data_IF_790491348956
#
_entry.id   IF_790491348956
#
_cell.length_a   1.000
_cell.length_b   1.000
_cell.length_c   1.000
_cell.angle_alpha   90.00
_cell.angle_beta   90.00
_cell.angle_gamma   90.00
#
_symmetry.space_group_name_H-M   'P 1'
#
loop_
_entity.id
_entity.type
_entity.pdbx_description
1 polymer ?
#
# COMPACT_ATOMS: atom_id res chain seq x y z
N UNK A 1 13.60 18.53 -1.79
CA UNK A 1 15.01 19.36 -1.25
C UNK A 1 14.18 21.01 -0.75
N UNK A 2 15.44 21.12 0.35
CA UNK A 2 15.09 21.91 1.22
C UNK A 2 15.50 23.41 1.00
N UNK A 3 14.88 24.82 0.91
CA UNK A 3 15.45 25.60 0.94
C UNK A 3 14.92 26.76 2.02
N UNK A 4 16.22 27.30 2.02
CA UNK A 4 15.70 28.56 3.08
C UNK A 4 14.77 29.98 2.40
N UNK A 5 13.96 30.39 3.36
CA UNK A 5 13.03 31.26 2.53
C UNK A 5 13.48 32.67 1.73
N UNK A 6 15.03 32.69 1.61
CA UNK A 6 15.89 33.60 0.11
C UNK A 6 16.12 33.00 -0.97
N UNK A 7 16.69 31.57 -0.36
CA UNK A 7 17.17 30.64 -1.63
C UNK A 7 15.72 30.85 -2.26
N UNK A 8 14.48 30.07 -2.04
CA UNK A 8 13.37 30.05 -2.34
C UNK A 8 13.03 31.26 -3.09
N UNK A 9 12.49 32.12 -2.55
CA UNK A 9 12.36 33.50 -3.35
C UNK A 9 13.12 34.12 -4.29
N UNK A 10 14.67 34.07 -4.14
CA UNK A 10 15.49 33.46 -5.47
C UNK A 10 15.41 32.84 -7.00
N UNK A 11 14.94 31.36 -6.34
CA UNK A 11 14.54 30.54 -6.99
C UNK A 11 13.18 30.60 -7.95
N UNK A 12 12.30 31.04 -7.04
CA UNK A 12 10.78 31.69 -7.82
C UNK A 12 11.17 32.78 -8.31
N UNK A 13 12.44 33.88 -8.26
CA UNK A 13 12.08 34.97 -8.96
C UNK A 13 11.54 36.26 -8.38
N UNK A 14 11.14 35.91 -7.17
CA UNK A 14 10.29 36.68 -6.53
C UNK A 14 10.82 37.58 -5.18
N UNK A 15 9.92 38.55 -4.69
CA UNK A 15 10.42 39.14 -3.34
C UNK A 15 10.45 38.21 -2.23
N UNK A 16 10.91 38.18 -0.98
CA UNK A 16 11.31 37.46 -0.12
C UNK A 16 9.21 37.90 0.91
N UNK A 17 8.76 39.10 0.82
CA UNK A 17 7.58 39.25 1.11
C UNK A 17 6.53 38.36 0.76
N UNK A 18 6.92 38.38 -0.72
CA UNK A 18 5.85 37.22 -1.31
C UNK A 18 5.78 36.01 -0.95
N UNK A 19 6.96 35.07 -0.45
CA UNK A 19 7.04 34.38 0.38
C UNK A 19 6.56 34.18 1.58
N UNK A 20 6.68 34.86 2.18
CA UNK A 20 5.92 34.99 3.46
C UNK A 20 4.72 34.98 3.40
N UNK A 21 4.25 35.78 2.86
CA UNK A 21 2.26 36.12 2.23
C UNK A 21 2.31 34.69 1.75
N UNK A 22 2.77 33.98 0.39
CA UNK A 22 2.44 32.48 0.43
C UNK A 22 2.79 31.24 1.84
N UNK A 23 3.64 31.59 2.74
CA UNK A 23 3.57 30.76 3.80
C UNK A 23 2.03 31.16 4.58
N UNK A 24 1.54 32.54 4.90
CA UNK A 24 0.79 32.64 5.44
C UNK A 24 -0.51 32.04 4.97
N UNK A 25 -0.48 32.12 3.43
CA UNK A 25 -1.80 31.68 2.84
C UNK A 25 -1.41 30.07 2.78
N UNK A 26 -0.69 29.55 3.21
CA UNK A 26 -0.12 27.88 2.98
C UNK A 26 0.18 27.73 1.43
N UNK A 27 0.07 28.15 1.11
CA UNK A 27 1.00 28.00 -0.25
C UNK A 27 1.85 27.20 -0.52
N UNK A 28 2.61 27.18 0.12
CA UNK A 28 4.13 27.05 0.59
C UNK A 28 4.29 26.14 2.03
N UNK A 29 4.85 24.65 1.68
CA UNK A 29 4.86 23.47 2.79
C UNK A 29 6.20 23.57 3.60
N UNK A 30 6.18 23.70 5.38
CA UNK A 30 7.28 24.52 5.84
C UNK A 30 8.12 23.06 6.14
N UNK A 31 9.08 22.80 6.26
CA UNK A 31 9.73 21.49 6.90
C UNK A 31 10.79 22.34 8.14
N UNK A 32 9.91 22.48 9.38
CA UNK A 32 10.84 23.29 10.27
C UNK A 32 11.12 24.85 10.27
N UNK A 33 12.54 25.03 9.99
CA UNK A 33 12.77 26.95 9.35
C UNK A 33 12.93 26.77 8.07
N UNK A 34 12.95 25.75 7.54
CA UNK A 34 12.85 25.86 5.29
C UNK A 34 11.85 25.20 4.68
N UNK A 35 11.79 25.53 3.60
CA UNK A 35 10.67 25.43 2.84
C UNK A 35 11.10 24.32 2.42
N UNK A 36 10.05 23.18 2.26
CA UNK A 36 10.03 21.93 1.58
C UNK A 36 9.50 22.00 0.07
N UNK A 37 10.57 22.04 -1.02
CA UNK A 37 10.21 22.50 -2.34
C UNK A 37 9.54 21.39 -3.06
N UNK A 38 9.55 20.18 -2.71
CA UNK A 38 8.96 18.83 -3.50
C UNK A 38 7.44 18.96 -2.84
N UNK A 39 7.03 18.91 -1.67
CA UNK A 39 5.57 19.08 -1.31
C UNK A 39 4.97 20.25 -1.59
N UNK A 40 6.02 21.40 -2.07
CA UNK A 40 5.43 22.40 -2.02
C UNK A 40 4.79 22.92 -3.83
N UNK A 41 5.72 21.49 -4.31
CA UNK A 41 5.45 21.78 -6.45
C UNK A 41 4.70 20.41 -5.91
N UNK A 42 4.21 19.66 -5.90
CA UNK A 42 3.32 18.61 -5.50
C UNK A 42 1.75 19.13 -5.32
N UNK A 43 1.81 20.21 -4.24
CA UNK A 43 0.42 20.93 -3.74
C UNK A 43 0.41 22.07 -4.82
N UNK A 44 1.28 22.42 -5.49
CA UNK A 44 1.00 24.11 -6.52
C UNK A 44 1.08 23.16 -8.45
N UNK A 45 0.84 21.90 -8.40
CA UNK A 45 0.58 21.34 -9.67
C UNK A 45 -0.57 21.67 -10.21
N UNK A 46 -1.40 22.07 -11.21
CA UNK A 46 -2.97 21.86 -11.52
C UNK A 46 -3.53 20.75 -10.50
N UNK A 47 -4.58 20.70 -10.59
CA UNK A 47 -5.80 19.63 -10.11
C UNK A 47 -5.80 18.90 -11.78
N UNK A 48 -5.09 18.10 -11.73
CA UNK A 48 -4.83 16.80 -13.02
C UNK A 48 -6.59 16.44 -12.40
N UNK A 49 -7.40 17.03 -13.62
CA UNK A 49 -9.07 16.76 -13.68
C UNK A 49 -9.15 15.04 -13.48
N UNK A 50 -9.93 15.18 -12.72
CA UNK A 50 -10.44 13.34 -11.93
C UNK A 50 -9.55 12.60 -12.58
N UNK A 51 -8.30 12.14 -12.46
CA UNK A 51 -7.69 10.94 -12.27
C UNK A 51 -7.25 10.45 -10.91
N UNK A 52 -7.67 9.48 -10.77
CA UNK A 52 -8.07 8.91 -9.06
C UNK A 52 -6.05 8.68 -9.10
N UNK A 53 -5.42 9.39 -8.69
CA UNK A 53 -3.87 9.44 -8.27
C UNK A 53 -3.66 7.78 -7.72
N UNK A 54 -4.73 7.17 -6.77
CA UNK A 54 -4.52 5.87 -6.53
C UNK A 54 -4.17 4.64 -7.99
N UNK A 55 -5.06 5.18 -8.49
CA UNK A 55 -5.01 4.41 -9.86
C UNK A 55 -3.86 4.42 -10.48
N UNK A 56 -3.02 5.81 -10.77
CA UNK A 56 -1.92 5.71 -11.88
C UNK A 56 -0.61 5.11 -10.62
N UNK A 57 -0.78 5.33 -9.22
CA UNK A 57 0.21 4.20 -8.43
C UNK A 57 0.35 2.84 -8.37
N UNK A 58 -1.02 2.10 -8.94
CA UNK A 58 -1.15 0.91 -9.14
C UNK A 58 -2.00 0.25 -10.14
N UNK A 59 -1.17 0.50 -10.90
CA UNK A 59 -2.21 0.36 -12.54
C UNK A 59 -2.71 -1.29 -13.05
N UNK A 60 -2.77 -2.41 -12.00
CA UNK A 60 -2.78 -3.26 -11.76
C UNK A 60 -4.28 -3.70 -11.12
N UNK A 61 -4.63 -2.35 -10.07
CA UNK A 61 -5.70 -2.41 -9.70
C UNK A 61 -6.83 -2.11 -10.52
N UNK A 62 -7.34 -2.71 -11.09
CA UNK A 62 -8.36 -2.21 -11.98
C UNK A 62 -10.11 -3.02 -11.84
N UNK A 63 -10.32 -4.07 -10.24
CA UNK A 63 -11.18 -4.06 -9.89
C UNK A 63 -12.17 -3.56 -9.04
N UNK A 64 -12.72 -2.56 -9.10
CA UNK A 64 -13.52 -1.10 -8.20
C UNK A 64 -14.93 -2.35 -7.75
N UNK A 65 -14.44 -2.66 -6.09
CA UNK A 65 -15.47 -2.96 -5.49
C UNK A 65 -14.98 -2.28 -4.01
N UNK A 66 -16.54 -2.75 -3.22
CA UNK A 66 -16.37 -2.28 -1.97
C UNK A 66 -15.56 -3.34 -1.05
N UNK A 67 -15.16 -2.73 0.16
CA UNK A 67 -14.48 -4.00 1.03
C UNK A 67 -15.47 -4.98 1.51
N UNK A 68 -16.20 -4.87 2.00
CA UNK A 68 -17.18 -6.01 1.88
C UNK A 68 -17.49 -6.97 1.10
N UNK A 69 -17.28 -6.80 -0.72
CA UNK A 69 -17.63 -7.75 -1.52
C UNK A 69 -16.36 -7.90 -2.17
N UNK A 70 -15.46 -7.58 -1.62
CA UNK A 70 -13.77 -7.93 -1.89
C UNK A 70 -13.65 -8.85 -0.89
N UNK A 71 -14.03 -8.72 0.37
CA UNK A 71 -14.12 -9.52 1.15
C UNK A 71 -14.58 -11.14 0.71
N UNK A 72 -16.00 -10.66 0.30
CA UNK A 72 -17.08 -12.01 0.36
C UNK A 72 -16.40 -12.65 -1.36
N UNK A 73 -15.82 -11.93 -2.13
CA UNK A 73 -15.04 -12.99 -3.65
C UNK A 73 -14.23 -13.41 -2.93
N UNK A 74 -12.65 -12.68 -2.09
CA UNK A 74 -11.67 -13.60 -1.17
C UNK A 74 -12.50 -14.69 -1.20
N UNK A 75 -12.95 -14.79 0.01
CA UNK A 75 -13.68 -16.37 0.54
C UNK A 75 -14.38 -16.78 -0.62
N UNK A 76 -15.19 -16.45 -1.17
CA UNK A 76 -15.57 -16.99 -2.68
C UNK A 76 -14.82 -17.58 -3.57
N UNK A 77 -13.18 -17.69 -3.29
CA UNK A 77 -12.18 -18.31 -3.54
C UNK A 77 -11.31 -19.52 -3.07
N UNK A 78 -11.73 -19.03 -1.99
CA UNK A 78 -10.87 -20.14 -1.31
C UNK A 78 -11.67 -21.50 -0.95
N UNK A 79 -10.66 -22.60 -1.25
CA UNK A 79 -10.17 -23.70 -1.88
C UNK A 79 -9.83 -23.93 -3.23
N UNK A 80 -10.59 -23.23 -4.05
CA UNK A 80 -9.57 -23.05 -5.68
C UNK A 80 -9.07 -22.14 -6.41
N UNK A 81 -8.14 -21.87 -5.20
CA UNK A 81 -6.71 -21.45 -6.36
C UNK A 81 -5.47 -22.71 -6.16
N UNK A 82 -5.01 -22.86 -6.61
CA UNK A 82 -4.14 -24.09 -6.84
C UNK A 82 -2.72 -23.36 -5.61
N UNK A 83 -2.49 -24.39 -4.99
CA UNK A 83 -1.50 -24.42 -4.41
C UNK A 83 -0.17 -23.95 -4.79
N UNK A 84 1.21 -22.85 -4.35
CA UNK A 84 1.86 -22.27 -5.09
C UNK A 84 2.99 -23.72 -4.74
N UNK A 85 3.74 -23.96 -6.10
CA UNK A 85 4.54 -24.88 -5.97
C UNK A 85 5.88 -25.00 -5.55
N UNK A 86 6.61 -23.46 -6.53
CA UNK A 86 7.99 -23.22 -5.97
C UNK A 86 7.76 -22.19 -5.03
N UNK A 87 9.35 -22.31 -4.62
CA UNK A 87 9.27 -21.04 -3.38
C UNK A 87 9.26 -19.74 -4.03
N UNK A 88 9.09 -19.24 -5.36
CA UNK A 88 9.35 -17.87 -5.63
C UNK A 88 7.34 -17.88 -5.77
N UNK A 89 6.90 -18.79 -6.34
CA UNK A 89 5.25 -18.63 -6.32
C UNK A 89 4.88 -18.60 -4.81
N UNK A 90 5.33 -19.16 -4.17
CA UNK A 90 5.31 -18.76 -2.37
C UNK A 90 5.58 -17.31 -1.79
N UNK A 91 6.77 -17.04 -2.69
CA UNK A 91 6.85 -15.47 -2.34
C UNK A 91 5.74 -14.77 -2.94
N UNK A 92 6.07 -14.66 -4.23
CA UNK A 92 5.16 -13.70 -4.79
C UNK A 92 3.33 -13.80 -4.22
N UNK A 93 2.82 -14.89 -4.27
CA UNK A 93 1.52 -14.42 -2.94
C UNK A 93 1.49 -14.08 -2.04
N UNK A 94 2.92 -14.04 -1.26
CA UNK A 94 2.74 -13.61 -0.11
C UNK A 94 2.66 -11.88 -0.19
N UNK A 95 3.48 -11.45 -1.68
CA UNK A 95 4.04 -10.15 -1.67
C UNK A 95 2.79 -9.10 -2.75
N UNK A 96 2.10 -10.18 -3.62
CA UNK A 96 0.55 -9.96 -4.20
C UNK A 96 -0.49 -9.73 -2.72
N UNK A 97 -0.92 -10.52 -2.09
CA UNK A 97 -1.19 -10.47 -0.98
C UNK A 97 -1.22 -9.04 0.29
N UNK A 98 0.58 -8.72 0.84
CA UNK A 98 0.79 -7.61 1.11
C UNK A 98 0.38 -6.23 0.29
N UNK A 99 0.92 -6.50 -0.90
CA UNK A 99 0.60 -5.32 -1.68
C UNK A 99 -0.59 -4.67 -2.17
N UNK A 100 -1.60 -5.73 -1.64
CA UNK A 100 -3.07 -5.39 -1.98
C UNK A 100 -3.34 -4.53 -0.96
N UNK A 101 -3.07 -5.12 0.34
CA UNK A 101 -3.59 -4.00 2.01
C UNK A 101 -2.26 -3.02 1.84
N UNK A 102 -1.70 -2.97 0.90
CA UNK A 102 -0.20 -1.54 1.19
C UNK A 102 0.84 -1.58 2.40
N UNK A 103 1.30 -3.38 2.40
CA UNK A 103 2.04 -3.75 3.68
C UNK A 103 3.08 -4.24 2.12
N UNK A 104 4.65 -3.85 3.53
CA UNK A 104 5.63 -4.72 2.80
C UNK A 104 5.71 -5.98 3.07
N UNK A 105 6.42 -6.60 2.16
CA UNK A 105 6.61 -8.54 2.73
C UNK A 105 8.10 -8.47 2.13
N UNK A 106 8.99 -8.95 3.65
CA UNK A 106 10.00 -8.94 3.72
C UNK A 106 10.78 -10.50 3.71
N UNK A 107 11.44 -11.24 2.97
CA UNK A 107 11.63 -12.40 2.78
C UNK A 107 13.19 -12.72 3.20
N UNK A 108 13.52 -13.23 4.53
CA UNK A 108 14.57 -13.41 5.25
C UNK A 108 15.23 -14.67 5.27
N UNK A 109 16.50 -14.88 5.56
CA UNK A 109 16.70 -16.41 5.82
C UNK A 109 16.36 -17.74 5.97
N UNK A 110 16.35 -18.88 6.03
CA UNK A 110 15.63 -19.88 6.19
C UNK A 110 14.35 -19.89 6.08
N UNK A 111 13.68 -18.84 5.43
CA UNK A 111 12.15 -19.01 4.85
C UNK A 111 11.29 -18.34 5.84
N UNK A 112 11.96 -17.46 6.51
CA UNK A 112 11.25 -16.45 7.93
C UNK A 112 10.81 -15.60 6.70
N UNK A 113 9.05 -14.69 7.29
CA UNK A 113 8.86 -13.44 6.33
C UNK A 113 8.45 -12.72 7.55
N UNK A 114 8.48 -11.22 7.29
CA UNK A 114 8.79 -10.41 7.75
C UNK A 114 7.30 -9.65 6.92
N UNK A 115 6.08 -9.15 7.64
CA UNK A 115 5.15 -8.36 7.26
C UNK A 115 5.31 -6.98 7.65
N UNK A 116 5.36 -5.82 7.13
CA UNK A 116 5.67 -4.52 7.83
C UNK A 116 4.77 -3.72 7.25
N UNK A 117 3.47 -2.74 8.27
CA UNK A 117 2.93 -1.94 7.26
C UNK A 117 3.21 -0.53 8.29
N UNK A 118 2.63 0.61 8.29
CA UNK A 118 2.98 2.12 9.17
C UNK A 118 2.80 2.02 10.38
N UNK A 119 2.43 0.99 11.21
CA UNK A 119 2.35 0.53 12.63
C UNK A 119 3.20 -0.28 13.57
N UNK A 120 4.29 -1.06 12.87
CA UNK A 120 4.73 -1.77 13.36
C UNK A 120 5.38 -3.52 12.06
N UNK A 121 5.91 -4.17 12.52
CA UNK A 121 6.47 -5.56 11.98
C UNK A 121 6.16 -6.98 12.26
N UNK A 122 5.67 -7.92 11.58
CA UNK A 122 5.22 -9.09 11.97
C UNK A 122 6.36 -10.31 11.45
N UNK A 123 6.37 -11.14 12.01
CA UNK A 123 7.60 -12.19 11.83
C UNK A 123 6.73 -13.55 12.06
N UNK A 124 7.22 -14.14 10.99
CA UNK A 124 6.79 -15.66 10.53
C UNK A 124 7.77 -16.50 10.61
N UNK A 125 8.50 -17.17 11.87
CA UNK A 125 9.84 -17.98 11.72
C UNK A 125 9.83 -19.30 12.02
N UNK A 126 8.74 -19.79 12.74
CA UNK A 126 8.18 -20.64 13.04
C UNK A 126 8.38 -22.15 11.89
N UNK A 127 8.13 -21.85 11.17
CA UNK A 127 8.02 -23.36 9.87
C UNK A 127 8.56 -22.83 8.72
N UNK A 128 8.72 -23.70 7.89
CA UNK A 128 9.63 -23.69 6.23
C UNK A 128 8.70 -22.53 6.12
N UNK A 129 8.90 -22.13 4.88
CA UNK A 129 8.59 -20.70 3.54
C UNK A 129 7.09 -21.18 3.64
N UNK A 130 6.62 -22.18 3.34
CA UNK A 130 5.29 -22.40 2.99
C UNK A 130 4.17 -22.42 4.05
N UNK A 131 4.92 -22.75 5.14
CA UNK A 131 3.91 -22.81 6.42
C UNK A 131 4.24 -21.17 7.38
N UNK A 132 4.93 -20.62 7.04
CA UNK A 132 5.00 -19.29 7.20
C UNK A 132 4.42 -18.03 6.41
N UNK A 133 4.39 -18.13 5.09
CA UNK A 133 3.64 -18.01 4.01
C UNK A 133 1.93 -17.79 4.62
N UNK A 134 1.70 -19.32 4.88
CA UNK A 134 -0.01 -19.30 4.97
C UNK A 134 -0.08 -18.73 6.37
N UNK A 135 0.56 -18.31 7.34
CA UNK A 135 0.37 -17.83 8.71
C UNK A 135 0.65 -16.21 8.53
N UNK A 136 1.20 -15.61 7.22
CA UNK A 136 1.49 -14.17 6.87
C UNK A 136 0.56 -14.07 6.13
N UNK A 137 -0.29 -14.52 5.22
CA UNK A 137 -1.39 -14.35 4.39
C UNK A 137 -2.86 -14.53 5.19
N UNK A 138 -2.95 -15.65 6.27
CA UNK A 138 -4.11 -15.53 7.40
C UNK A 138 -4.23 -14.19 8.12
N UNK A 139 -2.63 -13.93 8.43
CA UNK A 139 -2.96 -12.52 9.76
C UNK A 139 -3.39 -10.90 8.28
N UNK A 140 -3.25 -11.00 7.26
CA UNK A 140 -3.33 -10.16 6.36
C UNK A 140 -5.22 -10.40 5.91
N UNK A 141 -5.68 -11.68 5.62
CA UNK A 141 -7.09 -12.10 5.78
C UNK A 141 -7.79 -11.35 7.07
N UNK A 142 -7.06 -11.64 8.14
CA UNK A 142 -7.93 -11.24 9.95
C UNK A 142 -7.83 -9.89 9.54
N UNK A 143 -6.49 -9.06 9.12
CA UNK A 143 -6.83 -7.63 8.47
C UNK A 143 -7.92 -6.85 7.54
N UNK A 144 -8.00 -7.72 6.53
CA UNK A 144 -9.24 -7.66 5.49
C UNK A 144 -10.60 -7.63 6.19
N UNK A 145 -10.36 -8.90 7.04
CA UNK A 145 -11.78 -8.98 7.57
C UNK A 145 -12.32 -8.22 8.33
N UNK A 146 -11.44 -7.20 9.34
CA UNK A 146 -11.57 -6.40 10.27
C UNK A 146 -12.40 -4.81 9.72
N UNK A 147 -11.74 -4.52 8.43
CA UNK A 147 -11.89 -3.76 7.67
C UNK A 147 -13.06 -3.30 7.05
N UNK A 148 -13.08 -4.56 6.01
CA UNK A 148 -14.32 -5.15 6.03
C UNK A 148 -15.60 -5.23 6.73
N UNK A 149 -15.62 -5.50 7.68
CA UNK A 149 -16.46 -5.61 8.99
C UNK A 149 -16.84 -3.65 9.41
N UNK A 150 -16.30 -3.05 9.43
CA UNK A 150 -15.98 -1.51 10.12
C UNK A 150 -16.85 -0.23 8.62
N UNK A 151 -15.81 -1.20 7.75
CA UNK A 151 -16.00 -0.28 6.54
C UNK A 151 -16.53 -1.22 5.35
N UNK A 152 -17.85 -1.77 5.06
CA UNK A 152 -18.33 -2.82 4.52
C UNK A 152 -18.34 -2.15 2.64
N UNK A 153 -19.21 -0.92 3.17
CA UNK A 153 -19.73 -0.31 1.70
C UNK A 153 -18.37 0.56 1.23
N UNK A 154 -17.47 0.66 1.74
CA UNK A 154 -15.90 2.17 1.54
C UNK A 154 -15.97 0.91 0.21
N UNK A 155 -16.04 1.88 -1.03
CA UNK A 155 -15.40 1.75 -2.51
C UNK A 155 -13.43 1.92 -2.43
N UNK A 156 -12.82 0.92 -2.83
CA UNK A 156 -11.41 0.78 -3.43
C UNK A 156 -11.38 -0.02 -5.00
N UNK A 157 -10.29 0.61 -5.45
CA UNK A 157 -9.53 -0.17 -6.41
C UNK A 157 -9.02 -1.34 -6.17
N UNK A 158 -9.01 -2.32 -6.32
CA UNK A 158 -8.03 -3.99 -6.32
C UNK A 158 -7.66 -4.59 -6.95
N UNK A 159 -7.07 -5.38 -7.04
CA UNK A 159 -6.02 -6.01 -8.24
C UNK A 159 -6.60 -7.95 -7.87
N UNK A 160 -6.58 -7.93 -9.46
CA UNK A 160 -7.03 -9.63 -9.54
C UNK A 160 -6.09 -10.51 -8.61
N UNK A 161 -4.54 -10.11 -8.88
CA UNK A 161 -3.43 -10.90 -8.38
C UNK A 161 -3.57 -11.02 -6.08
N UNK A 162 -4.00 -9.74 -5.91
CA UNK A 162 -4.09 -9.62 -4.77
C UNK A 162 -5.62 -10.71 -3.98
N UNK A 163 -6.92 -10.39 -4.86
CA UNK A 163 -7.72 -11.06 -4.89
C UNK A 163 -7.42 -12.53 -4.89
N UNK A 164 -6.33 -13.24 -5.67
CA UNK A 164 -6.11 -14.49 -5.61
C UNK A 164 -5.05 -15.03 -4.48
N UNK A 165 -4.08 -14.26 -4.24
CA UNK A 165 -3.04 -14.31 -3.01
C UNK A 165 -4.03 -14.23 -1.89
N UNK A 166 -4.89 -13.55 -1.34
CA UNK A 166 -5.28 -13.16 -0.35
C UNK A 166 -6.51 -14.67 0.00
N UNK A 167 -6.70 -15.74 -0.98
CA UNK A 167 -7.82 -17.06 -0.80
C UNK A 167 -6.79 -17.98 -0.52
N UNK A 168 -7.74 -18.68 0.45
CA UNK A 168 -6.71 -19.81 0.96
C UNK A 168 -6.60 -21.04 -0.42
N UNK A 169 -5.08 -21.32 -0.30
CA UNK A 169 -4.85 -22.53 -1.60
C UNK A 169 -5.54 -23.95 -0.83
N UNK A 170 -5.91 -24.15 -2.62
CA UNK A 170 -6.39 -25.81 -2.28
C UNK A 170 -5.87 -26.70 -1.51
N UNK A 171 -6.03 -27.53 -0.56
CA UNK A 171 -6.04 -28.47 0.43
C UNK A 171 -5.40 -29.71 -0.41
N UNK A 172 -3.85 -29.87 -0.59
CA UNK A 172 -3.34 -30.74 -1.55
C UNK A 172 -3.58 -32.29 -0.92
N UNK A 173 -4.17 -33.17 -1.27
CA UNK A 173 -4.59 -34.15 -0.66
C UNK A 173 -3.73 -35.03 0.47
N UNK A 174 -3.44 -34.73 1.64
CA UNK A 174 -2.95 -36.20 2.34
C UNK A 174 -3.31 -37.26 1.90
#
# INVERSE_FOLDING_TARGET
MLMSKTEYAKYKGVSRQTVYDWIEKGEVVMSGKKIDMEATEWRNSPPSQGKDTVSEMWPERTLEMTWGEFWKAVRDRDGKIPAPVTDDDIKQCVQDAAGELGWEAHFLDDGAICLEDDEGQHYFEQYNLRGNARLAIRMLRCELCYVAGDYPDELESWSEAGLNALAEWEKTGH
#
